data_IF_692369968216
#
_entry.id   IF_692369968216
#
_cell.length_a   1.000
_cell.length_b   1.000
_cell.length_c   1.000
_cell.angle_alpha   90.00
_cell.angle_beta   90.00
_cell.angle_gamma   90.00
#
_symmetry.space_group_name_H-M   'P 1'
#
loop_
_entity.id
_entity.type
_entity.pdbx_description
1 polymer ?
#
# COMPACT_ATOMS: atom_id res chain seq x y z
N UNK A 1 -32.36 32.12 5.19
CA UNK A 1 -30.68 32.21 5.68
C UNK A 1 -31.27 30.56 6.28
N UNK A 2 -30.65 29.54 5.15
CA UNK A 2 -30.88 28.16 5.74
C UNK A 2 -29.77 27.45 5.43
N UNK A 3 -29.12 26.95 6.44
CA UNK A 3 -28.20 26.21 6.74
C UNK A 3 -28.30 24.72 6.26
N UNK A 4 -28.08 24.47 5.17
CA UNK A 4 -27.93 23.14 4.47
C UNK A 4 -27.07 22.22 5.50
N UNK A 5 -27.94 21.41 6.58
CA UNK A 5 -27.50 20.61 7.23
C UNK A 5 -26.97 19.14 6.41
N UNK A 6 -25.36 19.20 6.43
CA UNK A 6 -25.13 17.83 5.68
C UNK A 6 -26.06 16.92 6.54
N UNK A 7 -26.44 15.32 5.48
CA UNK A 7 -27.41 14.65 6.39
C UNK A 7 -25.85 13.60 7.36
N UNK A 8 -26.08 14.22 9.13
CA UNK A 8 -25.76 13.19 9.93
C UNK A 8 -26.27 12.22 9.77
N UNK A 9 -24.81 10.92 9.51
CA UNK A 9 -24.92 9.44 9.76
C UNK A 9 -25.12 9.21 10.81
N UNK A 10 -26.21 8.31 10.99
CA UNK A 10 -26.21 7.49 12.20
C UNK A 10 -25.45 6.78 13.04
N UNK A 11 -24.82 7.22 14.60
CA UNK A 11 -23.81 6.92 14.92
C UNK A 11 -23.13 5.49 15.03
N UNK A 12 -24.26 4.63 14.24
CA UNK A 12 -24.08 3.35 14.49
C UNK A 12 -22.76 3.21 13.10
N UNK A 13 -23.15 3.80 12.36
CA UNK A 13 -21.90 3.80 10.86
C UNK A 13 -21.49 4.58 11.32
N UNK A 14 -20.89 5.70 11.96
CA UNK A 14 -19.71 5.94 11.74
C UNK A 14 -18.87 5.60 12.56
N UNK A 15 -19.05 4.46 13.48
CA UNK A 15 -18.22 3.67 14.88
C UNK A 15 -18.36 2.43 13.85
N UNK A 16 -18.78 1.74 12.75
CA UNK A 16 -18.50 0.77 12.19
C UNK A 16 -17.64 1.00 11.17
N UNK A 17 -17.77 2.35 10.70
CA UNK A 17 -16.45 2.80 9.47
C UNK A 17 -15.36 2.89 9.94
N UNK A 18 -15.42 3.47 11.21
CA UNK A 18 -13.79 4.10 11.57
C UNK A 18 -13.45 2.86 12.37
N UNK A 19 -13.99 1.69 12.68
CA UNK A 19 -13.62 0.50 13.49
C UNK A 19 -13.21 -0.66 11.87
N UNK A 20 -13.84 -0.57 10.80
CA UNK A 20 -13.06 -1.29 9.59
C UNK A 20 -11.89 -0.33 8.51
N UNK A 21 -12.10 1.52 8.63
CA UNK A 21 -10.85 1.56 8.32
C UNK A 21 -9.85 1.06 9.30
N UNK A 22 -9.86 1.31 10.77
CA UNK A 22 -8.72 0.70 11.22
C UNK A 22 -8.39 -0.63 11.57
N UNK A 23 -9.10 -1.59 11.67
CA UNK A 23 -8.82 -3.06 11.64
C UNK A 23 -8.14 -2.99 10.39
N UNK A 24 -9.19 -2.40 9.12
CA UNK A 24 -7.87 -2.55 7.67
C UNK A 24 -6.76 -2.26 7.44
N UNK A 25 -6.74 -1.28 8.48
CA UNK A 25 -5.37 -0.43 8.27
C UNK A 25 -4.23 -1.30 9.04
N UNK A 26 -4.50 -1.85 9.93
CA UNK A 26 -3.64 -2.51 10.94
C UNK A 26 -3.32 -3.66 10.29
N UNK A 27 -4.26 -4.47 9.71
CA UNK A 27 -4.56 -6.09 8.74
C UNK A 27 -3.21 -5.35 7.77
N UNK A 28 -3.30 -4.15 7.15
CA UNK A 28 -2.22 -3.93 6.09
C UNK A 28 -1.28 -3.85 6.34
N UNK A 29 -0.72 -3.53 7.48
CA UNK A 29 0.40 -2.83 8.68
C UNK A 29 0.71 -4.45 8.53
N UNK A 30 0.47 -5.28 9.11
CA UNK A 30 0.98 -7.21 8.86
C UNK A 30 1.59 -7.37 7.83
N UNK A 31 1.30 -6.96 6.84
CA UNK A 31 2.05 -7.56 5.70
C UNK A 31 3.55 -7.26 5.75
N UNK A 32 4.34 -6.46 5.81
CA UNK A 32 5.61 -5.98 6.09
C UNK A 32 6.44 -7.30 6.86
N UNK A 33 5.61 -7.15 8.22
CA UNK A 33 5.75 -8.80 9.12
C UNK A 33 6.28 -9.74 8.78
N UNK A 34 5.18 -10.59 8.03
CA UNK A 34 5.11 -11.91 7.59
C UNK A 34 5.74 -12.07 6.72
N UNK A 35 6.37 -11.20 5.70
CA UNK A 35 7.99 -11.08 5.08
C UNK A 35 8.23 -11.26 5.54
N UNK A 36 8.93 -10.57 6.49
CA UNK A 36 9.99 -10.44 7.16
C UNK A 36 10.42 -11.75 8.10
N UNK A 37 9.16 -12.86 8.57
CA UNK A 37 9.00 -13.85 9.33
C UNK A 37 9.54 -14.65 8.20
N UNK A 38 9.01 -14.84 7.10
CA UNK A 38 8.80 -16.11 5.84
C UNK A 38 10.66 -15.86 5.40
N UNK A 39 11.03 -14.76 4.96
CA UNK A 39 12.43 -14.30 4.98
C UNK A 39 13.75 -15.59 6.14
N UNK A 40 12.96 -15.27 7.41
CA UNK A 40 14.07 -15.89 8.83
C UNK A 40 13.87 -17.69 7.30
N UNK A 41 13.23 -17.95 6.88
CA UNK A 41 12.43 -20.08 6.36
C UNK A 41 13.75 -19.59 5.09
N UNK A 42 14.47 -18.60 4.69
CA UNK A 42 15.85 -18.66 3.57
C UNK A 42 14.86 -18.58 2.17
N UNK A 43 13.28 -17.98 2.15
CA UNK A 43 12.60 -17.56 0.72
C UNK A 43 13.14 -16.75 0.11
N UNK A 44 13.27 -16.20 -0.84
CA UNK A 44 13.42 -15.35 -1.83
C UNK A 44 12.14 -14.50 -2.26
N UNK A 45 12.46 -13.26 -2.38
CA UNK A 45 11.41 -12.37 -2.82
C UNK A 45 10.54 -12.72 -3.83
N UNK A 46 10.88 -13.47 -4.79
CA UNK A 46 10.15 -13.96 -6.44
C UNK A 46 9.54 -15.11 -5.43
N UNK A 47 10.13 -15.55 -4.93
CA UNK A 47 9.62 -17.16 -4.97
C UNK A 47 8.23 -17.01 -3.18
N UNK A 48 8.45 -15.95 -2.80
CA UNK A 48 7.35 -15.54 -1.53
C UNK A 48 6.53 -14.88 -2.43
N UNK A 49 6.44 -13.59 -3.39
CA UNK A 49 5.49 -12.71 -3.94
C UNK A 49 4.83 -13.87 -4.85
N UNK A 50 5.54 -14.52 -4.85
CA UNK A 50 4.58 -16.28 -5.47
C UNK A 50 3.50 -16.79 -4.96
N UNK A 51 3.39 -16.93 -3.81
CA UNK A 51 3.51 -17.83 -3.02
C UNK A 51 1.63 -17.08 -2.75
N UNK A 52 2.08 -15.35 -2.42
CA UNK A 52 1.34 -14.58 -1.96
C UNK A 52 0.40 -14.46 -2.92
N UNK A 53 0.96 -13.98 -4.01
CA UNK A 53 -0.24 -14.01 -5.57
C UNK A 53 -0.81 -15.11 -5.26
N UNK A 54 -1.07 -16.41 -5.83
CA UNK A 54 -0.84 -17.79 -6.23
C UNK A 54 -2.42 -17.77 -5.18
N UNK A 55 -2.21 -17.37 -3.87
CA UNK A 55 -3.74 -17.90 -2.60
C UNK A 55 -4.29 -16.57 -3.04
N UNK A 56 -3.75 -15.64 -3.13
CA UNK A 56 -4.67 -14.32 -3.50
C UNK A 56 -5.58 -14.30 -4.66
N UNK A 57 -5.09 -15.17 -5.87
CA UNK A 57 -5.59 -14.88 -6.98
C UNK A 57 -7.01 -15.24 -7.06
N UNK A 58 -7.24 -16.33 -6.80
CA UNK A 58 -8.73 -16.94 -6.59
C UNK A 58 -9.82 -15.66 -5.55
N UNK A 59 -9.60 -15.22 -4.75
CA UNK A 59 -9.82 -14.07 -3.93
C UNK A 59 -10.35 -13.01 -4.65
N UNK A 60 -9.25 -12.66 -5.36
CA UNK A 60 -9.49 -11.85 -6.43
C UNK A 60 -9.78 -11.85 -7.54
N UNK A 61 -10.64 -13.22 -8.32
CA UNK A 61 -11.38 -13.25 -9.17
C UNK A 61 -12.55 -13.74 -9.16
N UNK A 62 -12.92 -14.21 -7.87
CA UNK A 62 -14.06 -14.00 -7.38
C UNK A 62 -14.63 -12.33 -7.05
N UNK A 63 -13.73 -11.70 -6.80
CA UNK A 63 -14.30 -10.20 -6.69
C UNK A 63 -14.73 -9.83 -7.86
N UNK A 64 -13.58 -9.80 -8.61
CA UNK A 64 -13.71 -9.31 -10.18
C UNK A 64 -14.95 -9.83 -10.71
N UNK A 65 -15.45 -11.46 -10.93
CA UNK A 65 -16.57 -11.77 -11.34
C UNK A 65 -17.71 -11.00 -10.37
N UNK A 66 -17.81 -11.62 -9.10
CA UNK A 66 -18.93 -10.88 -8.47
C UNK A 66 -19.24 -9.50 -8.94
N UNK A 67 -18.30 -8.03 -8.86
CA UNK A 67 -18.29 -6.83 -9.26
C UNK A 67 -18.27 -6.53 -10.26
N UNK A 68 -18.60 -7.43 -11.89
CA UNK A 68 -18.56 -7.79 -12.99
C UNK A 68 -20.04 -8.07 -13.27
N UNK A 69 -21.02 -8.58 -12.27
CA UNK A 69 -22.56 -8.84 -12.42
C UNK A 69 -23.12 -7.86 -13.06
N UNK A 70 -23.67 -7.82 -13.88
CA UNK A 70 -24.99 -6.88 -14.38
C UNK A 70 -24.04 -5.45 -15.17
N UNK A 71 -22.66 -5.18 -14.66
CA UNK A 71 -22.08 -4.27 -15.19
C UNK A 71 -21.91 -4.33 -16.99
N UNK A 72 -21.19 -3.21 -17.42
CA UNK A 72 -21.42 -3.39 -19.12
C UNK A 72 -20.10 -3.70 -19.32
N UNK A 73 -19.79 -4.60 -20.61
CA UNK A 73 -18.57 -4.84 -21.08
C UNK A 73 -17.58 -4.10 -21.41
N UNK A 74 -16.50 -4.50 -20.75
CA UNK A 74 -15.05 -3.76 -21.01
C UNK A 74 -14.41 -3.20 -22.25
N UNK A 75 -14.22 -2.65 -22.64
CA UNK A 75 -13.82 -1.90 -23.72
C UNK A 75 -12.00 -2.29 -23.93
N UNK A 76 -11.85 -2.44 -24.96
CA UNK A 76 -9.76 -2.53 -25.17
C UNK A 76 -9.21 -1.18 -24.04
N UNK A 77 -9.87 -0.01 -24.81
CA UNK A 77 -9.15 0.71 -23.52
C UNK A 77 -9.33 0.16 -22.15
N UNK A 78 -10.45 -0.04 -21.63
CA UNK A 78 -10.96 -0.30 -20.32
C UNK A 78 -9.66 -1.70 -19.75
N UNK A 79 -9.66 -2.69 -20.37
CA UNK A 79 -8.84 -3.80 -20.18
C UNK A 79 -7.21 -3.22 -20.40
N UNK A 80 -6.34 -2.28 -21.31
CA UNK A 80 -5.28 -2.02 -21.45
C UNK A 80 -5.29 -0.43 -20.00
N UNK A 81 -5.64 -0.39 -19.65
CA UNK A 81 -5.87 0.85 -18.14
C UNK A 81 -5.77 -0.37 -17.19
N UNK A 82 -6.81 -1.40 -17.26
CA UNK A 82 -6.90 -2.22 -15.81
C UNK A 82 -5.59 -3.40 -15.93
N UNK A 83 -4.71 -3.65 -16.95
CA UNK A 83 -3.61 -4.29 -17.32
C UNK A 83 -2.28 -2.64 -17.04
N UNK A 84 -2.32 -1.94 -17.28
CA UNK A 84 -1.42 -1.07 -17.06
C UNK A 84 -1.39 -0.71 -15.52
N UNK A 85 -2.62 -0.47 -14.81
CA UNK A 85 -2.56 -0.05 -13.15
C UNK A 85 -2.37 -1.71 -12.58
N UNK A 86 -2.78 -2.51 -13.22
CA UNK A 86 -2.42 -4.20 -12.59
C UNK A 86 -0.73 -4.13 -12.60
N UNK A 87 0.07 -3.86 -13.61
CA UNK A 87 1.25 -3.31 -13.71
C UNK A 87 2.38 -2.70 -12.83
N UNK A 88 1.49 -1.17 -12.48
CA UNK A 88 1.84 -0.45 -11.77
C UNK A 88 1.86 -0.25 -10.38
N UNK A 89 0.44 -0.71 -9.96
CA UNK A 89 0.03 -0.63 -8.92
C UNK A 89 0.34 -1.77 -7.96
N UNK A 90 0.35 -3.01 -8.63
CA UNK A 90 -0.10 -4.34 -8.08
C UNK A 90 1.35 -5.16 -8.10
N UNK A 91 1.83 -5.49 -9.30
CA UNK A 91 3.02 -6.29 -10.07
C UNK A 91 4.12 -5.54 -8.95
N UNK A 92 4.66 -4.65 -9.90
CA UNK A 92 5.92 -3.94 -9.79
C UNK A 92 6.21 -3.45 -8.32
N UNK A 93 4.89 -2.46 -8.06
CA UNK A 93 5.09 -1.97 -6.41
C UNK A 93 5.40 -3.20 -5.48
N UNK A 94 4.41 -4.35 -5.60
CA UNK A 94 4.93 -5.70 -5.02
C UNK A 94 6.25 -5.66 -4.73
N UNK A 95 6.41 -5.96 -6.16
CA UNK A 95 7.98 -7.26 -6.68
C UNK A 95 8.82 -6.22 -5.51
N UNK A 96 9.08 -5.10 -5.91
CA UNK A 96 9.98 -4.04 -5.64
C UNK A 96 10.24 -3.83 -3.96
N UNK A 97 8.89 -3.97 -3.97
CA UNK A 97 8.48 -3.90 -2.21
C UNK A 97 8.94 -4.77 -1.35
N UNK A 98 8.55 -5.98 -1.31
CA UNK A 98 9.24 -7.46 -1.45
C UNK A 98 10.10 -7.71 -1.55
N UNK A 99 11.20 -7.33 -2.72
CA UNK A 99 12.57 -7.16 -2.93
C UNK A 99 13.21 -6.19 -1.41
N UNK A 100 12.89 -5.21 -1.86
CA UNK A 100 13.02 -4.05 -0.87
C UNK A 100 13.29 -4.60 0.56
N UNK A 101 12.24 -5.16 0.68
CA UNK A 101 12.25 -5.98 2.23
C UNK A 101 13.47 -6.88 3.01
N UNK A 102 13.74 -7.18 1.97
CA UNK A 102 15.22 -8.42 2.12
C UNK A 102 16.14 -7.65 2.87
N UNK A 103 16.41 -6.36 2.53
CA UNK A 103 17.71 -5.45 3.17
C UNK A 103 17.23 -4.13 4.29
N UNK A 104 16.27 -4.09 4.84
CA UNK A 104 15.73 -3.03 5.11
C UNK A 104 14.79 -3.34 6.59
N UNK A 105 14.61 -2.67 7.90
CA UNK A 105 13.50 -3.00 8.54
C UNK A 105 12.33 -2.77 7.63
N UNK A 106 11.11 -3.20 8.52
CA UNK A 106 10.04 -3.11 8.50
C UNK A 106 9.29 -1.85 8.40
N UNK A 107 9.84 -1.13 9.71
CA UNK A 107 9.40 0.10 9.91
C UNK A 107 10.23 1.10 9.35
N UNK A 108 11.23 1.03 8.52
CA UNK A 108 11.91 2.06 7.70
C UNK A 108 10.97 1.88 5.96
N UNK A 109 10.46 0.49 5.66
CA UNK A 109 9.73 0.45 4.47
C UNK A 109 8.62 0.94 4.90
N UNK A 110 8.31 1.02 5.96
CA UNK A 110 6.56 1.77 6.08
C UNK A 110 6.42 3.16 6.00
N UNK A 111 7.65 3.86 6.67
CA UNK A 111 8.01 5.55 6.79
C UNK A 111 7.98 5.84 5.28
N UNK A 112 8.52 5.15 3.93
CA UNK A 112 9.15 5.31 3.09
C UNK A 112 7.89 5.42 2.17
N UNK A 113 7.16 3.97 2.24
CA UNK A 113 5.91 4.35 1.70
C UNK A 113 4.60 5.20 2.31
N UNK A 114 4.85 5.59 2.97
CA UNK A 114 4.34 6.91 3.53
C UNK A 114 4.53 7.77 2.64
N UNK A 115 5.28 8.00 1.65
CA UNK A 115 5.67 9.04 0.85
C UNK A 115 4.56 9.18 -0.32
N UNK A 116 3.58 8.07 -0.12
CA UNK A 116 2.62 8.13 -1.15
C UNK A 116 2.36 9.38 -1.69
N UNK A 117 1.29 9.76 -0.61
CA UNK A 117 0.48 10.90 -0.96
C UNK A 117 1.57 12.21 -1.39
N UNK A 118 2.75 12.68 -0.78
CA UNK A 118 3.56 13.42 -1.43
C UNK A 118 3.74 12.98 -3.07
N UNK A 119 4.34 11.96 -3.42
CA UNK A 119 4.82 11.34 -4.49
C UNK A 119 3.38 11.92 -5.63
N UNK A 120 2.30 11.02 -5.27
CA UNK A 120 1.06 11.67 -5.67
C UNK A 120 1.05 13.01 -6.18
N UNK A 121 1.47 13.80 -5.52
CA UNK A 121 1.29 15.67 -5.47
C UNK A 121 2.92 15.88 -6.48
N UNK A 122 3.95 15.31 -6.49
CA UNK A 122 4.77 15.89 -7.17
C UNK A 122 4.71 15.05 -8.84
N UNK A 123 4.00 13.85 -8.77
CA UNK A 123 3.72 13.83 -9.98
C UNK A 123 2.31 14.39 -10.63
N UNK A 124 1.32 15.05 -9.70
CA UNK A 124 0.56 15.86 -10.13
C UNK A 124 0.83 16.97 -10.42
N UNK A 125 1.65 17.46 -10.14
CA UNK A 125 2.78 18.61 -10.66
C UNK A 125 3.12 18.69 -12.24
N UNK A 126 4.34 16.84 -11.98
CA UNK A 126 4.96 16.74 -13.32
C UNK A 126 3.88 16.55 -14.24
N UNK A 127 2.86 15.83 -14.43
CA UNK A 127 2.28 15.17 -15.65
C UNK A 127 0.92 16.02 -16.09
N UNK A 128 0.78 16.91 -14.85
CA UNK A 128 -0.72 17.82 -14.98
C UNK A 128 -0.72 19.05 -14.94
N UNK A 129 0.71 19.83 -14.17
CA UNK A 129 1.25 21.22 -14.05
C UNK A 129 0.64 21.72 -12.93
N UNK A 130 -0.09 20.78 -12.47
CA UNK A 130 -0.71 21.34 -10.84
C UNK A 130 0.10 22.01 -9.67
N UNK A 131 -0.07 23.38 -9.40
CA UNK A 131 0.24 24.15 -8.55
C UNK A 131 0.69 23.70 -7.22
N UNK A 132 2.05 23.40 -7.04
CA UNK A 132 2.12 23.16 -5.27
C UNK A 132 2.22 24.07 -4.69
N UNK A 133 1.97 24.43 -3.58
CA UNK A 133 1.59 25.80 -2.52
C UNK A 133 2.65 25.36 -1.88
N UNK A 134 3.17 26.58 -1.52
CA UNK A 134 4.32 26.91 -0.61
C UNK A 134 4.31 25.41 0.93
N UNK A 135 3.17 25.84 1.66
CA UNK A 135 2.97 24.59 2.97
C UNK A 135 2.91 23.24 2.14
N UNK A 136 2.45 23.02 0.94
CA UNK A 136 2.62 21.47 0.72
C UNK A 136 3.97 21.52 0.67
N UNK A 137 4.95 22.03 -0.12
CA UNK A 137 6.40 21.94 -0.25
C UNK A 137 7.12 21.93 1.16
N UNK A 138 6.69 22.43 2.29
CA UNK A 138 7.31 22.43 3.11
C UNK A 138 6.82 21.19 3.95
N UNK A 139 5.63 20.81 3.83
CA UNK A 139 5.28 19.83 4.58
C UNK A 139 5.88 18.50 3.77
N UNK A 140 6.15 18.40 2.29
CA UNK A 140 7.11 17.39 1.60
C UNK A 140 8.31 17.26 2.44
N UNK A 141 9.04 18.41 2.21
CA UNK A 141 10.54 18.25 3.01
C UNK A 141 10.37 18.16 4.39
N UNK A 142 9.40 18.48 5.26
CA UNK A 142 9.07 17.43 6.20
C UNK A 142 9.54 15.79 6.51
N UNK A 143 8.15 15.24 5.50
CA UNK A 143 8.35 14.05 5.84
C UNK A 143 9.54 13.22 4.64
N UNK A 144 10.00 13.92 3.83
CA UNK A 144 11.32 13.09 3.49
C UNK A 144 12.14 13.37 4.51
N UNK A 145 12.14 14.32 5.18
CA UNK A 145 13.31 14.49 6.65
C UNK A 145 13.11 13.49 7.45
N UNK A 146 11.92 13.27 7.79
CA UNK A 146 11.60 12.03 8.78
C UNK A 146 12.39 10.56 8.06
N UNK A 147 12.13 10.80 6.96
CA UNK A 147 12.41 9.09 6.36
C UNK A 147 13.96 8.84 6.28
N UNK A 148 14.74 10.07 5.62
CA UNK A 148 16.04 10.17 5.82
C UNK A 148 16.84 10.18 7.08
N UNK A 149 16.00 10.36 8.20
CA UNK A 149 16.72 10.66 9.61
C UNK A 149 16.74 9.15 9.56
N UNK A 150 15.71 8.05 9.51
CA UNK A 150 15.44 6.98 10.02
C UNK A 150 16.65 5.83 8.97
N UNK A 151 16.57 6.55 8.00
CA UNK A 151 17.60 5.82 7.11
C UNK A 151 18.98 5.99 7.20
N UNK A 152 19.44 7.24 7.66
CA UNK A 152 20.60 7.30 8.17
C UNK A 152 21.17 7.08 9.91
N UNK A 153 20.00 6.73 10.08
CA UNK A 153 20.44 5.93 11.43
C UNK A 153 20.59 4.12 11.05
N UNK A 154 19.76 3.79 10.39
CA UNK A 154 19.38 2.26 9.93
C UNK A 154 20.88 1.93 9.07
N UNK A 155 21.15 2.85 8.18
CA UNK A 155 22.03 2.53 7.15
C UNK A 155 23.02 2.06 7.79
N UNK A 156 23.84 2.51 8.53
CA UNK A 156 24.92 2.25 9.76
C UNK A 156 24.86 0.96 10.39
N UNK A 157 23.83 0.20 10.33
CA UNK A 157 23.32 -1.02 11.05
C UNK A 157 23.15 -2.05 10.03
N UNK A 158 22.68 -1.56 8.94
CA UNK A 158 21.41 -2.67 7.68
C UNK A 158 22.28 -3.46 6.69
N UNK A 159 23.74 -2.80 7.41
CA UNK A 159 25.06 -3.64 6.13
C UNK A 159 25.01 -2.75 4.93
N UNK A 160 25.58 -3.39 3.61
CA UNK A 160 25.81 -2.87 2.29
C UNK A 160 24.78 -2.63 1.82
N UNK A 161 24.40 -2.97 1.84
CA UNK A 161 22.63 -3.25 1.07
C UNK A 161 21.75 -2.47 1.31
N UNK A 162 21.40 -1.74 2.71
CA UNK A 162 20.62 -0.96 2.64
C UNK A 162 20.40 0.38 2.02
N UNK A 163 21.38 1.19 1.20
CA UNK A 163 21.02 1.69 -0.12
C UNK A 163 19.68 1.30 -0.93
N UNK A 164 20.40 -0.15 -1.13
CA UNK A 164 19.34 -0.30 -2.56
C UNK A 164 18.06 -1.02 -2.03
N UNK A 165 18.17 -1.61 -0.56
CA UNK A 165 16.73 -1.75 -0.08
C UNK A 165 16.03 -0.61 -0.20
N UNK A 166 16.16 0.59 0.09
CA UNK A 166 15.66 1.58 0.19
C UNK A 166 15.07 2.43 -0.99
N UNK A 167 15.85 1.89 -1.71
CA UNK A 167 15.74 2.43 -3.32
C UNK A 167 14.77 1.71 -3.97
N UNK A 168 14.77 0.19 -3.73
CA UNK A 168 13.56 -0.61 -3.91
C UNK A 168 11.86 -0.55 -3.50
N UNK A 169 12.04 -0.02 -1.92
CA UNK A 169 10.92 0.61 -1.48
C UNK A 169 10.39 2.01 -2.16
N UNK A 170 11.08 2.69 -2.12
CA UNK A 170 11.14 4.10 -2.79
C UNK A 170 10.32 3.66 -4.43
N UNK A 171 10.98 2.82 -5.48
CA UNK A 171 10.62 2.65 -6.71
C UNK A 171 9.14 2.26 -6.33
N UNK A 172 9.01 0.85 -5.76
CA UNK A 172 7.63 0.60 -4.88
C UNK A 172 6.72 1.70 -4.47
N UNK A 173 7.15 2.52 -3.95
CA UNK A 173 5.92 4.02 -3.85
C UNK A 173 5.77 4.55 -4.73
N UNK A 174 6.66 5.29 -5.90
CA UNK A 174 6.89 5.65 -6.99
C UNK A 174 5.71 4.80 -8.06
N UNK A 175 5.96 3.67 -8.00
CA UNK A 175 4.77 2.97 -9.06
C UNK A 175 3.66 2.51 -8.40
N UNK A 176 3.14 2.78 -7.49
CA UNK A 176 2.26 2.85 -6.43
C UNK A 176 1.43 4.27 -6.69
N UNK A 177 1.96 5.39 -6.63
CA UNK A 177 1.83 6.67 -6.56
C UNK A 177 1.53 6.80 -7.71
N UNK A 178 2.23 5.99 -9.13
CA UNK A 178 1.32 6.50 -10.66
C UNK A 178 0.10 5.57 -10.84
N UNK A 179 0.48 4.29 -10.34
CA UNK A 179 -1.24 3.72 -10.21
C UNK A 179 -2.34 4.65 -9.55
N UNK A 180 -2.42 5.09 -8.47
CA UNK A 180 -3.20 6.20 -7.76
C UNK A 180 -3.43 7.76 -8.42
N UNK A 181 -2.54 7.81 -9.53
CA UNK A 181 -2.60 9.09 -10.42
C UNK A 181 -3.70 8.71 -11.45
N UNK A 182 -3.77 7.63 -11.96
CA UNK A 182 -4.40 7.24 -13.25
C UNK A 182 -5.53 6.02 -12.93
N UNK A 183 -5.35 5.88 -11.55
CA UNK A 183 -6.34 4.99 -11.33
C UNK A 183 -8.00 5.56 -11.14
N UNK A 184 -8.11 6.90 -10.62
CA UNK A 184 -9.26 7.71 -10.57
C UNK A 184 -10.17 8.03 -11.47
N UNK A 185 -9.64 7.55 -12.74
CA UNK A 185 -10.86 8.09 -13.80
C UNK A 185 -11.58 6.48 -14.58
N UNK A 186 -10.22 5.24 -13.70
CA UNK A 186 -11.44 3.90 -14.21
C UNK A 186 -11.94 3.73 -13.10
N UNK A 187 -11.58 4.28 -11.68
CA UNK A 187 -12.84 4.16 -10.71
C UNK A 187 -14.07 4.38 -10.45
N UNK A 188 -13.80 5.58 -11.23
CA UNK A 188 -15.40 6.13 -11.57
C UNK A 188 -16.24 5.38 -12.38
N UNK A 189 -15.67 4.99 -13.39
CA UNK A 189 -16.49 3.99 -14.70
C UNK A 189 -16.48 2.60 -14.27
N UNK A 190 -15.08 2.12 -13.55
CA UNK A 190 -15.81 0.63 -13.23
C UNK A 190 -16.32 0.22 -12.43
N UNK A 191 -16.50 1.43 -11.57
CA UNK A 191 -15.78 0.83 -9.66
C UNK A 191 -14.78 0.38 -9.12
N UNK A 192 -14.93 0.85 -7.98
CA UNK A 192 -13.52 0.69 -7.05
C UNK A 192 -13.33 -1.06 -6.66
N UNK A 193 -14.11 -1.62 -6.10
CA UNK A 193 -14.38 -3.30 -6.39
C UNK A 193 -13.69 -4.04 -7.63
N UNK A 194 -14.23 -3.77 -9.10
CA UNK A 194 -14.14 -4.06 -10.13
C UNK A 194 -12.71 -4.04 -10.52
N UNK A 195 -12.53 -2.48 -10.59
CA UNK A 195 -10.83 -2.39 -10.89
C UNK A 195 -9.74 -3.09 -10.31
N UNK A 196 -10.16 -2.93 -8.89
CA UNK A 196 -9.02 -3.79 -7.92
C UNK A 196 -8.95 -5.41 -8.01
N UNK A 197 -10.09 -5.88 -8.18
CA UNK A 197 -10.63 -7.32 -8.28
C UNK A 197 -9.80 -7.94 -9.79
N UNK A 198 -10.02 -7.09 -10.86
CA UNK A 198 -9.26 -7.46 -12.37
C UNK A 198 -7.92 -7.14 -12.30
N UNK A 199 -7.31 -5.46 -11.74
CA UNK A 199 -5.75 -5.17 -11.83
C UNK A 199 -5.44 -6.23 -11.03
N UNK A 200 -5.77 -6.60 -9.49
CA UNK A 200 -5.15 -7.45 -8.48
C UNK A 200 -4.74 -8.72 -9.38
N UNK A 201 -5.88 -9.06 -10.09
CA UNK A 201 -5.45 -10.30 -10.91
C UNK A 201 -4.59 -10.66 -12.05
N UNK A 202 -5.00 -9.58 -12.27
CA UNK A 202 -3.36 -9.43 -13.55
C UNK A 202 -2.24 -9.78 -12.50
N UNK A 203 -2.07 -8.40 -11.72
CA UNK A 203 -0.44 -8.55 -11.16
C UNK A 203 -0.15 -10.15 -10.83
N UNK A 204 -1.58 -11.05 -9.99
CA UNK A 204 -1.41 -12.14 -9.65
C UNK A 204 -1.07 -13.57 -11.30
N UNK A 205 -1.52 -12.98 -12.07
CA UNK A 205 -0.46 -13.93 -12.93
C UNK A 205 1.02 -13.72 -13.68
N UNK A 206 1.10 -11.32 -13.65
CA UNK A 206 2.08 -11.68 -13.78
C UNK A 206 3.69 -12.14 -12.87
N UNK A 207 3.40 -12.17 -11.77
CA UNK A 207 3.78 -12.52 -10.58
C UNK A 207 4.25 -14.29 -10.91
N UNK A 208 3.38 -14.98 -11.01
CA UNK A 208 3.16 -15.98 -11.47
C UNK A 208 4.19 -16.85 -12.07
N UNK A 209 3.80 -16.23 -13.70
CA UNK A 209 4.96 -16.10 -14.62
C UNK A 209 6.28 -15.04 -14.61
N UNK A 210 6.60 -14.39 -13.48
CA UNK A 210 7.73 -13.87 -13.33
C UNK A 210 8.46 -15.17 -12.45
N UNK A 211 7.48 -15.96 -11.67
CA UNK A 211 8.56 -17.24 -11.16
C UNK A 211 9.31 -18.38 -11.96
N UNK A 212 8.00 -18.51 -12.70
CA UNK A 212 8.21 -19.63 -13.71
C UNK A 212 9.46 -18.69 -14.60
N UNK A 213 9.66 -17.78 -14.83
CA UNK A 213 10.93 -17.80 -16.16
C UNK A 213 11.96 -17.19 -15.26
N UNK A 214 12.24 -17.12 -13.58
CA UNK A 214 13.05 -16.15 -13.26
C UNK A 214 13.69 -17.09 -12.37
N UNK A 215 12.97 -18.31 -11.98
CA UNK A 215 12.67 -19.33 -11.01
C UNK A 215 12.70 -20.94 -11.26
N UNK A 216 13.96 -21.71 -11.00
CA UNK A 216 13.52 -23.35 -11.27
C UNK A 216 12.15 -23.65 -10.41
N UNK A 217 11.81 -24.63 -10.59
CA UNK A 217 10.48 -25.33 -10.21
C UNK A 217 10.73 -25.64 -8.64
N UNK A 218 12.24 -26.20 -9.05
CA UNK A 218 12.87 -26.45 -7.18
C UNK A 218 12.42 -25.60 -6.52
N UNK A 219 12.61 -24.34 -6.91
CA UNK A 219 12.44 -22.93 -5.50
C UNK A 219 11.26 -23.11 -5.18
N UNK A 220 9.88 -23.35 -5.65
CA UNK A 220 8.80 -23.47 -4.94
C UNK A 220 8.74 -24.95 -3.59
N UNK A 221 9.57 -25.26 -3.19
CA UNK A 221 9.71 -26.07 -2.41
C UNK A 221 10.67 -25.36 -1.22
N UNK A 222 9.69 -25.35 -0.33
CA UNK A 222 10.01 -24.49 0.69
C UNK A 222 9.41 -24.65 2.17
N UNK A 223 9.56 -24.05 3.18
CA UNK A 223 9.15 -24.65 4.41
C UNK A 223 8.12 -24.30 4.47
N UNK A 224 6.72 -25.52 5.45
CA UNK A 224 5.42 -25.35 5.48
C UNK A 224 4.83 -23.88 6.08
N UNK A 225 5.99 -23.29 7.05
CA UNK A 225 5.71 -21.69 7.59
C UNK A 225 5.53 -20.79 6.52
N UNK A 226 6.65 -21.07 5.53
CA UNK A 226 6.06 -19.99 4.09
C UNK A 226 5.26 -20.00 3.71
N UNK A 227 4.69 -21.41 3.33
CA UNK A 227 3.10 -21.43 2.73
C UNK A 227 1.97 -21.06 3.67
N UNK A 228 2.38 -21.09 5.08
CA UNK A 228 1.08 -20.91 6.17
C UNK A 228 1.11 -19.01 6.11
N UNK A 229 2.41 -18.37 6.13
CA UNK A 229 2.45 -17.11 5.98
C UNK A 229 1.99 -16.83 4.74
N UNK A 230 2.36 -17.39 3.90
CA UNK A 230 1.83 -16.40 2.25
C UNK A 230 0.27 -16.21 2.29
N UNK A 231 -0.73 -17.54 2.54
CA UNK A 231 -1.65 -17.33 3.09
C UNK A 231 -2.26 -16.54 3.77
N UNK A 232 -1.85 -16.31 5.28
CA UNK A 232 -2.34 -15.12 6.04
C UNK A 232 -2.25 -13.80 5.01
N UNK A 233 -0.83 -13.73 5.06
CA UNK A 233 -0.53 -12.28 4.09
C UNK A 233 -1.29 -12.23 2.82
N UNK A 234 -1.74 -12.99 1.54
CA UNK A 234 -2.68 -13.02 1.06
C UNK A 234 -4.31 -12.63 1.56
N UNK A 235 -4.89 -13.23 2.84
CA UNK A 235 -5.98 -13.39 3.14
C UNK A 235 -6.35 -12.26 3.96
N UNK A 236 -5.54 -11.71 4.90
CA UNK A 236 -5.23 -11.25 6.26
C UNK A 236 -4.86 -9.79 5.67
N UNK A 237 -3.69 -9.38 5.47
CA UNK A 237 -2.91 -8.62 4.64
C UNK A 237 -3.13 -8.09 3.47
N UNK A 238 -3.74 -8.83 2.51
CA UNK A 238 -3.83 -8.33 1.30
C UNK A 238 -5.49 -8.50 1.03
N UNK A 239 -6.04 -9.31 1.04
CA UNK A 239 -7.68 -9.52 0.48
C UNK A 239 -8.72 -8.36 1.57
N UNK A 240 -8.16 -9.18 2.59
CA UNK A 240 -9.28 -8.76 3.88
C UNK A 240 -9.38 -6.83 4.27
N UNK A 241 -8.68 -6.32 3.91
CA UNK A 241 -8.02 -5.04 4.60
C UNK A 241 -8.90 -4.37 3.01
N UNK A 242 -8.31 -4.97 2.05
CA UNK A 242 -9.18 -3.89 0.64
C UNK A 242 -10.57 -3.78 0.86
N UNK A 243 -11.08 -5.02 1.36
CA UNK A 243 -12.93 -5.16 1.50
C UNK A 243 -12.93 -3.94 2.56
N UNK A 244 -12.31 -4.16 3.60
CA UNK A 244 -12.38 -3.54 4.93
C UNK A 244 -12.63 -2.00 4.59
N UNK A 245 -11.84 -1.66 4.01
CA UNK A 245 -11.10 0.00 3.69
C UNK A 245 -12.50 0.14 2.58
N UNK A 246 -12.67 -0.45 1.53
CA UNK A 246 -13.63 -0.08 0.54
C UNK A 246 -15.16 0.16 1.61
N UNK A 247 -15.58 -0.72 2.51
CA UNK A 247 -17.16 -0.54 3.27
C UNK A 247 -16.46 0.54 4.59
N UNK A 248 -15.42 0.75 4.43
CA UNK A 248 -15.39 2.23 5.32
C UNK A 248 -15.44 3.21 4.57
N UNK A 249 -14.85 3.47 3.51
CA UNK A 249 -14.97 4.46 2.64
C UNK A 249 -16.84 5.00 2.40
N UNK A 250 -17.26 3.57 1.81
CA UNK A 250 -18.64 3.68 1.52
C UNK A 250 -19.48 4.46 2.80
N UNK A 251 -19.19 4.12 4.27
CA UNK A 251 -19.61 4.56 5.59
C UNK A 251 -19.54 5.56 5.69
N UNK A 252 -18.20 6.23 5.44
CA UNK A 252 -17.90 7.14 6.39
C UNK A 252 -17.11 8.16 5.78
N UNK A 253 -16.86 8.04 4.08
CA UNK A 253 -16.16 8.56 2.86
C UNK A 253 -14.41 8.56 2.99
N UNK A 254 -14.08 8.76 1.98
CA UNK A 254 -12.62 8.46 1.74
C UNK A 254 -11.92 9.13 2.59
N UNK A 255 -12.23 10.94 2.67
CA UNK A 255 -11.34 11.63 4.00
C UNK A 255 -10.73 11.37 5.42
N UNK A 256 -11.98 10.69 5.67
CA UNK A 256 -12.19 10.32 6.89
C UNK A 256 -10.94 8.80 7.38
N UNK A 257 -11.73 7.72 6.44
CA UNK A 257 -11.09 6.90 6.07
C UNK A 257 -9.87 6.66 5.91
N UNK A 258 -8.98 7.70 5.48
CA UNK A 258 -7.96 8.08 4.71
C UNK A 258 -6.71 8.32 6.12
N UNK A 259 -7.89 9.12 7.15
CA UNK A 259 -7.56 10.08 8.02
C UNK A 259 -7.25 8.65 8.85
N UNK A 260 -8.17 7.94 9.73
CA UNK A 260 -8.11 6.79 10.17
C UNK A 260 -7.05 5.84 10.00
N UNK A 261 -7.25 5.34 8.67
CA UNK A 261 -5.40 4.66 8.14
C UNK A 261 -4.32 5.14 8.70
N UNK A 262 -4.26 6.42 9.13
CA UNK A 262 -2.62 6.90 9.36
C UNK A 262 -2.14 6.12 10.59
N UNK A 263 -3.41 5.49 11.45
CA UNK A 263 -2.42 4.36 12.27
C UNK A 263 -1.84 2.97 11.58
N UNK A 264 -1.84 2.84 10.27
CA UNK A 264 -0.94 2.01 9.93
C UNK A 264 0.70 1.48 10.22
N UNK A 265 1.36 3.11 10.01
CA UNK A 265 2.38 3.31 10.26
C UNK A 265 2.79 2.89 11.91
N UNK A 266 1.84 3.08 12.83
CA UNK A 266 2.14 2.92 14.31
C UNK A 266 2.03 1.42 14.57
N UNK A 267 1.36 0.77 13.75
CA UNK A 267 0.96 -0.51 13.71
C UNK A 267 1.99 -1.23 13.32
N UNK A 268 2.46 -1.16 12.24
CA UNK A 268 3.61 -1.55 11.97
C UNK A 268 5.11 -1.61 12.58
N UNK A 269 5.14 -0.52 13.08
CA UNK A 269 6.12 0.07 14.05
C UNK A 269 6.19 -1.13 15.38
N UNK A 270 4.96 -0.91 16.20
CA UNK A 270 4.56 -1.85 16.98
C UNK A 270 4.74 -3.21 16.18
N UNK A 271 4.66 -3.55 15.61
CA UNK A 271 4.71 -5.10 15.24
C UNK A 271 5.82 -5.64 15.12
N UNK A 272 7.01 -4.48 14.47
CA UNK A 272 8.18 -5.08 14.35
C UNK A 272 8.85 -5.19 15.56
N UNK A 273 8.93 -4.04 16.33
CA UNK A 273 9.39 -4.37 18.18
C UNK A 273 8.96 -5.60 18.37
N UNK A 274 7.40 -5.62 18.43
CA UNK A 274 6.99 -6.72 19.14
C UNK A 274 7.31 -8.05 18.80
N UNK A 275 7.30 -8.38 17.16
CA UNK A 275 7.42 -9.66 16.42
C UNK A 275 8.85 -10.23 15.57
N UNK A 276 9.34 -8.68 15.31
CA UNK A 276 10.64 -9.48 14.91
C UNK A 276 11.63 -8.71 15.77
N UNK A 277 11.59 -7.98 16.69
CA UNK A 277 12.94 -7.64 17.48
C UNK A 277 13.60 -6.93 16.78
N UNK A 278 12.66 -5.50 15.81
CA UNK A 278 13.68 -4.46 15.49
C UNK A 278 13.67 -3.41 16.59
N UNK A 279 14.73 -2.93 16.89
CA UNK A 279 15.50 -2.07 17.97
C UNK A 279 14.31 -0.83 17.53
N UNK A 280 13.79 -0.57 18.74
CA UNK A 280 13.04 0.46 18.94
C UNK A 280 13.51 1.78 19.51
N UNK A 281 13.88 2.55 19.14
CA UNK A 281 14.86 3.91 19.24
C UNK A 281 14.39 5.47 19.21
N UNK A 282 14.99 6.92 19.49
CA UNK A 282 14.18 7.85 19.58
C UNK A 282 14.53 8.20 18.14
N UNK A 283 15.36 7.63 16.84
CA UNK A 283 15.28 7.85 15.34
C UNK A 283 14.21 7.52 15.13
N UNK A 284 13.72 6.46 15.07
CA UNK A 284 12.41 6.14 14.51
C UNK A 284 10.80 6.71 14.74
N UNK A 285 10.78 6.93 16.36
CA UNK A 285 10.42 7.88 16.88
C UNK A 285 9.84 9.28 16.06
N UNK A 286 11.06 9.92 16.37
CA UNK A 286 11.72 10.89 15.28
C UNK A 286 11.02 11.28 14.58
N UNK A 287 11.44 10.21 13.38
CA UNK A 287 11.25 10.02 11.79
C UNK A 287 9.42 9.91 11.64
N UNK A 288 9.26 9.10 12.56
CA UNK A 288 7.52 8.55 12.45
C UNK A 288 6.77 9.74 12.69
N UNK A 289 6.89 10.70 13.90
CA UNK A 289 6.45 12.07 13.84
C UNK A 289 6.62 12.47 12.82
N UNK A 290 7.83 12.92 12.26
CA UNK A 290 8.11 13.82 11.03
C UNK A 290 7.56 13.64 9.93
N UNK A 291 7.42 12.22 9.51
CA UNK A 291 6.45 11.77 8.12
C UNK A 291 5.27 12.05 8.28
N UNK A 292 4.61 11.14 9.77
CA UNK A 292 3.04 11.39 10.03
C UNK A 292 2.66 12.76 9.90
N UNK A 293 3.57 14.07 10.44
CA UNK A 293 2.80 15.00 10.88
C UNK A 293 3.19 16.35 8.99
N UNK A 294 4.13 15.98 8.68
CA UNK A 294 4.37 16.15 7.27
C UNK A 294 3.03 15.44 6.12
N UNK A 295 2.80 14.10 6.16
CA UNK A 295 1.66 13.29 5.61
C UNK A 295 0.45 13.93 5.71
N UNK A 296 0.25 14.47 6.91
CA UNK A 296 -1.47 14.76 7.55
C UNK A 296 -0.95 16.50 7.15
N UNK A 297 -0.26 17.30 6.87
CA UNK A 297 -0.46 18.54 6.35
C UNK A 297 -0.33 18.33 4.91
N UNK A 298 0.03 17.87 4.01
CA UNK A 298 -0.27 17.08 2.91
C UNK A 298 -1.67 17.31 2.45
N UNK A 299 -1.64 16.17 3.25
CA UNK A 299 -3.38 15.54 3.13
C UNK A 299 -4.54 16.92 3.65
N UNK A 300 -4.11 17.95 4.51
CA UNK A 300 -4.93 18.86 5.16
C UNK A 300 -4.95 20.01 4.43
N UNK A 301 -3.67 20.38 3.71
CA UNK A 301 -3.55 21.67 2.49
C UNK A 301 -3.91 20.98 0.74
N UNK A 302 -4.10 19.80 0.71
CA UNK A 302 -3.51 19.13 -0.24
C UNK A 302 -5.05 19.14 -1.00
N UNK A 303 -6.05 20.21 -1.37
CA UNK A 303 -7.00 20.58 -2.06
C UNK A 303 -7.55 22.03 -1.97
N UNK A 304 -6.74 22.83 -2.72
CA UNK A 304 -7.08 23.84 -3.92
C UNK A 304 -8.06 23.41 -4.70
N UNK A 305 -9.20 23.17 -5.36
CA UNK A 305 -9.56 22.51 -6.48
C UNK A 305 -10.46 21.65 -7.01
N UNK A 306 -12.09 21.14 -5.83
CA UNK A 306 -12.78 20.71 -6.36
C UNK A 306 -14.08 21.60 -6.25
N UNK A 307 -14.34 23.10 -6.54
CA UNK A 307 -15.37 23.47 -6.84
C UNK A 307 -15.79 23.65 -8.20
#
# INVERSE_FOLDING_TARGET
MSASGAPAHPPSHLATGLLLASAGSIAFSGKAIIVKLAYRHGVDAVTLIMYRMLFALPLFLGLAWWASRGAPRLSRHDWAGIVGLGVTGYYLASFLDFWGLEYISASLERLILYLNPTLVLVLGWLLYRRRISAMQGVAMAVSYAGVLLVFGHEADFAGPNAVLGALLVFGSAVSYAIYLVYSGELVKRLGAMRLVGLATSVACVLCLLQFVLLRPLSAAVVAPEVIWLSVLNATLCTFAPVIMVMMAIERIGAGLAAQTGMIGPMSTIAMGVLILDEAFNAWIVAGTVLVVSGVFLVTRFGTPGSR
#
